data_IF_421904700947
#
_entry.id   IF_421904700947
#
_cell.length_a   1.000
_cell.length_b   1.000
_cell.length_c   1.000
_cell.angle_alpha   90.00
_cell.angle_beta   90.00
_cell.angle_gamma   90.00
#
_symmetry.space_group_name_H-M   'P 1'
#
loop_
_entity.id
_entity.type
_entity.pdbx_description
1 polymer ?
#
# COMPACT_ATOMS: atom_id res chain seq x y z
N UNK A 1 -30.09 1.97 3.26
CA UNK A 1 -29.22 2.75 3.39
C UNK A 1 -28.26 2.43 4.64
N UNK A 2 -27.15 2.21 4.49
CA UNK A 2 -25.95 1.64 5.65
C UNK A 2 -25.82 3.43 6.33
N UNK A 3 -25.86 2.98 7.35
CA UNK A 3 -25.85 4.61 7.98
C UNK A 3 -24.25 4.46 8.70
N UNK A 4 -24.01 5.60 8.63
CA UNK A 4 -22.41 5.88 8.41
C UNK A 4 -22.46 5.53 10.15
N UNK A 5 -21.02 5.07 10.48
CA UNK A 5 -20.57 4.78 11.78
C UNK A 5 -20.26 6.51 12.67
N UNK A 6 -21.17 6.30 13.52
CA UNK A 6 -21.06 7.13 14.95
C UNK A 6 -20.02 8.12 15.10
N UNK A 7 -18.53 7.11 15.28
CA UNK A 7 -17.18 7.65 15.93
C UNK A 7 -16.56 8.18 14.63
N UNK A 8 -16.72 8.34 12.85
CA UNK A 8 -16.75 8.95 12.07
C UNK A 8 -17.24 10.30 12.05
N UNK A 9 -18.68 9.97 11.70
CA UNK A 9 -19.54 11.23 11.81
C UNK A 9 -19.10 12.25 12.81
N UNK A 10 -19.27 12.23 13.96
CA UNK A 10 -18.25 12.90 14.98
C UNK A 10 -16.85 13.13 15.27
N UNK A 11 -16.23 12.87 14.24
CA UNK A 11 -14.92 13.09 13.97
C UNK A 11 -15.02 13.90 12.76
N UNK A 12 -15.88 13.64 11.61
CA UNK A 12 -16.24 14.75 10.71
C UNK A 12 -16.31 16.15 11.16
N UNK A 13 -17.17 16.30 12.11
CA UNK A 13 -17.86 16.92 12.95
C UNK A 13 -16.78 17.72 13.55
N UNK A 14 -15.67 17.49 14.64
CA UNK A 14 -14.73 17.93 14.48
C UNK A 14 -14.01 19.05 13.64
N UNK A 15 -14.01 17.89 12.74
CA UNK A 15 -13.06 18.74 11.63
C UNK A 15 -13.91 20.25 11.37
N UNK A 16 -15.11 19.73 11.02
CA UNK A 16 -16.39 20.99 10.23
C UNK A 16 -15.86 22.20 11.41
N UNK A 17 -15.41 22.04 12.14
CA UNK A 17 -15.33 23.03 14.00
C UNK A 17 -13.94 23.77 13.99
N UNK A 18 -13.09 22.50 13.52
CA UNK A 18 -11.85 22.84 14.19
C UNK A 18 -10.52 22.46 12.64
N UNK A 19 -10.91 22.40 11.90
CA UNK A 19 -10.39 21.81 10.37
C UNK A 19 -9.56 20.83 11.15
N UNK A 20 -9.39 19.86 11.56
CA UNK A 20 -8.62 18.83 12.22
C UNK A 20 -9.82 17.89 12.41
N UNK A 21 -9.35 16.32 12.59
CA UNK A 21 -9.65 15.56 13.37
C UNK A 21 -8.95 14.36 14.13
N UNK A 22 -9.02 13.88 15.14
CA UNK A 22 -8.57 13.11 16.23
C UNK A 22 -7.81 11.73 15.54
N UNK A 23 -6.38 11.58 15.00
CA UNK A 23 -6.07 10.13 14.23
C UNK A 23 -6.17 8.90 15.18
N UNK A 24 -6.64 9.11 16.56
CA UNK A 24 -6.70 7.81 17.13
C UNK A 24 -8.08 6.92 16.81
N UNK A 25 -7.62 5.64 16.17
CA UNK A 25 -8.42 4.65 15.93
C UNK A 25 -9.33 4.09 16.97
N UNK A 26 -10.24 3.59 16.21
CA UNK A 26 -11.32 2.50 17.64
C UNK A 26 -10.23 1.63 17.42
N UNK A 27 -10.40 0.75 18.70
CA UNK A 27 -9.82 -0.85 18.47
C UNK A 27 -10.00 -1.78 17.54
N UNK A 28 -10.91 -1.48 16.98
CA UNK A 28 -11.49 -2.26 15.68
C UNK A 28 -11.17 -2.14 14.19
N UNK A 29 -10.10 -1.08 14.31
CA UNK A 29 -9.59 -0.09 13.12
C UNK A 29 -8.21 0.31 13.87
N UNK A 30 -7.69 0.19 12.00
CA UNK A 30 -6.13 0.88 12.05
C UNK A 30 -6.17 2.20 12.30
N UNK A 31 -4.71 3.06 12.38
CA UNK A 31 -4.88 4.36 11.71
C UNK A 31 -5.37 4.68 10.32
N UNK A 32 -4.77 3.47 9.68
CA UNK A 32 -4.49 3.87 8.14
C UNK A 32 -6.01 3.64 7.37
N UNK A 33 -6.82 2.35 8.35
CA UNK A 33 -8.48 2.62 7.85
C UNK A 33 -9.29 3.68 8.37
N UNK A 34 -8.89 4.31 9.34
CA UNK A 34 -9.58 5.82 9.97
C UNK A 34 -9.53 6.47 9.25
N UNK A 35 -8.23 7.07 8.54
CA UNK A 35 -8.26 7.83 7.41
C UNK A 35 -8.68 7.61 6.14
N UNK A 36 -8.27 6.48 5.77
CA UNK A 36 -9.10 6.09 4.34
C UNK A 36 -10.94 6.11 4.23
N UNK A 37 -11.11 5.71 5.50
CA UNK A 37 -12.83 5.92 5.35
C UNK A 37 -12.98 7.37 6.26
N UNK A 38 -12.28 7.95 6.44
CA UNK A 38 -12.85 9.65 7.04
C UNK A 38 -12.77 10.19 5.46
N UNK A 39 -11.47 9.76 4.30
CA UNK A 39 -11.61 10.36 2.75
C UNK A 39 -13.08 9.62 2.36
N UNK A 40 -13.47 8.37 2.57
CA UNK A 40 -14.67 8.27 1.77
C UNK A 40 -16.10 8.94 2.59
N UNK A 41 -15.92 8.94 3.37
CA UNK A 41 -16.92 9.81 4.13
C UNK A 41 -17.19 11.65 3.39
N UNK A 42 -15.60 11.93 3.79
CA UNK A 42 -15.28 13.17 3.35
C UNK A 42 -16.41 13.28 1.56
N UNK A 43 -15.82 12.42 1.07
CA UNK A 43 -16.37 12.47 -0.69
C UNK A 43 -17.73 12.42 -0.86
N UNK A 44 -18.45 11.23 0.09
CA UNK A 44 -20.12 11.36 -0.09
C UNK A 44 -20.55 12.94 0.61
N UNK A 45 -19.84 13.65 1.16
CA UNK A 45 -20.49 14.76 1.93
C UNK A 45 -19.65 15.84 1.12
N UNK A 46 -19.19 15.88 -0.18
CA UNK A 46 -18.46 16.31 -0.27
C UNK A 46 -17.57 17.76 0.05
N UNK A 47 -16.63 17.28 1.16
CA UNK A 47 -16.09 18.05 1.93
C UNK A 47 -14.66 18.32 1.92
N UNK A 48 -14.35 19.16 0.76
CA UNK A 48 -12.91 19.24 -0.12
C UNK A 48 -12.14 19.08 1.00
N UNK A 49 -12.08 20.67 2.26
CA UNK A 49 -10.73 20.26 3.36
C UNK A 49 -10.55 19.31 4.12
N UNK A 50 -11.62 18.12 4.34
CA UNK A 50 -11.25 16.90 4.86
C UNK A 50 -10.69 16.05 4.04
N UNK A 51 -11.39 15.82 2.48
CA UNK A 51 -10.98 14.88 1.96
C UNK A 51 -9.15 15.38 1.96
N UNK A 52 -8.68 16.31 1.63
CA UNK A 52 -7.13 16.54 1.75
C UNK A 52 -6.57 16.66 2.81
N UNK A 53 -7.21 16.51 3.75
CA UNK A 53 -6.41 16.24 5.02
C UNK A 53 -6.02 14.95 5.65
N UNK A 54 -7.38 13.93 4.95
CA UNK A 54 -8.06 12.46 5.08
C UNK A 54 -6.48 11.87 4.22
N UNK A 55 -6.36 12.44 2.88
CA UNK A 55 -5.06 12.05 1.97
C UNK A 55 -3.99 11.70 2.94
N UNK A 56 -3.42 13.36 3.01
CA UNK A 56 -2.61 13.65 3.96
C UNK A 56 -1.74 13.03 4.93
N UNK A 57 -3.12 12.58 6.00
CA UNK A 57 -2.80 11.80 7.09
C UNK A 57 -2.58 10.00 6.69
N UNK A 58 -3.44 9.70 5.95
CA UNK A 58 -2.90 8.28 4.98
C UNK A 58 -1.43 8.11 4.67
N UNK A 59 -0.91 9.30 3.82
CA UNK A 59 0.30 9.26 3.24
C UNK A 59 1.47 9.10 4.33
N UNK A 60 0.79 10.20 5.45
CA UNK A 60 2.05 10.40 6.27
C UNK A 60 1.99 8.76 7.27
N UNK A 61 0.86 8.28 7.33
CA UNK A 61 0.77 6.91 8.02
C UNK A 61 1.72 6.33 7.54
N UNK A 62 1.39 5.88 6.29
CA UNK A 62 2.28 4.87 5.76
C UNK A 62 3.85 5.42 5.73
N UNK A 63 4.09 6.43 5.35
CA UNK A 63 5.73 6.81 5.62
C UNK A 63 5.98 6.46 6.69
N UNK A 64 5.59 6.65 7.62
CA UNK A 64 5.76 6.37 9.29
C UNK A 64 5.74 4.55 9.51
N UNK A 65 4.48 3.83 9.05
CA UNK A 65 5.15 2.49 9.26
C UNK A 65 6.02 1.64 8.25
N UNK A 66 6.93 2.81 7.08
CA UNK A 66 8.07 2.02 6.94
C UNK A 66 9.26 2.49 7.21
N UNK A 67 9.38 3.05 8.75
CA UNK A 67 10.42 3.89 9.18
C UNK A 67 10.24 2.91 10.50
N UNK A 68 8.83 2.43 11.12
CA UNK A 68 8.78 1.65 12.27
C UNK A 68 9.21 -0.15 11.97
N UNK A 69 9.74 -0.77 13.15
CA UNK A 69 10.19 -1.38 13.14
C UNK A 69 8.94 -2.77 13.04
N UNK A 70 8.02 -2.38 13.21
CA UNK A 70 6.82 -3.10 13.73
C UNK A 70 6.32 -4.25 12.51
N UNK A 71 5.69 -4.73 12.58
CA UNK A 71 5.10 -6.04 11.39
C UNK A 71 3.67 -4.81 10.33
N UNK A 72 3.76 -3.56 9.56
CA UNK A 72 3.57 -2.94 8.93
C UNK A 72 2.54 -3.77 7.69
N UNK A 73 2.85 -5.15 7.48
CA UNK A 73 1.82 -6.02 6.95
C UNK A 73 0.30 -6.21 6.83
N UNK A 74 -0.16 -6.06 7.87
CA UNK A 74 -1.31 -6.18 8.46
C UNK A 74 -2.31 -5.28 8.82
N UNK A 75 -2.00 -3.95 9.12
CA UNK A 75 -2.46 -3.09 8.93
C UNK A 75 -2.62 -2.53 7.33
N UNK A 76 -1.36 -2.30 6.52
CA UNK A 76 -1.76 -2.49 5.32
C UNK A 76 -2.36 -2.60 4.82
N UNK A 77 -2.68 -4.42 4.47
CA UNK A 77 -3.24 -5.04 3.71
C UNK A 77 -4.88 -5.11 4.53
N UNK A 78 -4.96 -5.20 5.73
CA UNK A 78 -6.82 -4.73 6.06
C UNK A 78 -7.11 -3.24 5.25
N UNK A 79 -6.01 -2.67 5.44
CA UNK A 79 -6.70 -1.28 4.89
C UNK A 79 -7.48 -1.24 3.50
N UNK A 80 -6.31 -2.09 2.72
CA UNK A 80 -6.59 -1.83 1.08
C UNK A 80 -7.91 -1.94 0.36
N UNK A 81 -9.23 -2.56 1.80
CA UNK A 81 -10.80 -2.43 0.95
C UNK A 81 -11.11 -1.07 0.75
N UNK A 82 -11.02 -0.48 1.85
CA UNK A 82 -11.27 1.18 2.41
C UNK A 82 -10.39 1.96 1.21
N UNK A 83 -9.33 1.50 1.10
CA UNK A 83 -7.69 2.30 -0.20
C UNK A 83 -8.83 2.34 -1.29
N UNK A 84 -9.11 1.31 -1.86
CA UNK A 84 -9.90 0.88 -2.98
C UNK A 84 -11.05 1.78 -3.23
N UNK A 85 -11.98 2.19 -2.28
CA UNK A 85 -13.42 3.04 -2.20
C UNK A 85 -12.81 4.09 -2.65
N UNK A 86 -11.72 5.19 -2.46
CA UNK A 86 -11.22 6.10 -2.60
C UNK A 86 -11.78 6.21 -4.14
N UNK A 87 -12.47 7.13 -4.16
CA UNK A 87 -13.65 7.39 -6.11
C UNK A 87 -12.55 8.20 -6.64
N UNK A 88 -10.89 8.48 -6.29
CA UNK A 88 -10.08 9.27 -7.26
C UNK A 88 -9.28 8.51 -8.10
N UNK A 89 -9.57 8.00 -8.90
CA UNK A 89 -8.48 7.27 -10.36
C UNK A 89 -7.50 7.66 -9.54
N UNK A 90 -6.55 6.58 -9.49
CA UNK A 90 -5.21 6.49 -9.21
C UNK A 90 -4.88 7.72 -7.71
N UNK A 91 -5.52 7.72 -6.78
CA UNK A 91 -4.76 8.51 -5.62
C UNK A 91 -3.54 7.98 -5.54
N UNK A 92 -2.35 8.76 -4.94
CA UNK A 92 -1.12 8.89 -4.95
C UNK A 92 -1.40 7.52 -3.16
N UNK A 93 -2.50 7.39 -2.84
CA UNK A 93 -2.47 6.69 -1.64
C UNK A 93 -2.51 5.31 -1.92
N UNK A 94 -3.25 4.99 -3.14
CA UNK A 94 -3.53 3.60 -3.45
C UNK A 94 -2.13 3.10 -4.46
N UNK A 95 -1.56 3.91 -5.23
CA UNK A 95 -0.11 4.08 -5.84
C UNK A 95 0.88 3.27 -4.70
N UNK A 96 0.85 4.04 -3.60
CA UNK A 96 2.21 3.68 -2.41
C UNK A 96 2.13 2.27 -2.32
N UNK A 97 0.83 2.07 -1.94
CA UNK A 97 0.33 1.06 -1.24
C UNK A 97 0.49 -0.06 -2.15
N UNK A 98 0.23 -0.25 -3.61
CA UNK A 98 0.52 -1.12 -4.30
C UNK A 98 2.02 -1.29 -4.60
N UNK A 99 2.65 -0.06 -4.60
CA UNK A 99 4.13 -0.25 -4.95
C UNK A 99 5.28 -1.29 -3.25
N UNK A 100 4.39 -0.60 -1.76
CA UNK A 100 5.23 -1.44 -0.56
C UNK A 100 4.15 -2.93 -0.91
N UNK A 101 3.60 -3.28 -1.00
CA UNK A 101 3.08 -4.89 -1.55
C UNK A 101 4.05 -5.27 -2.51
N UNK A 102 3.92 -4.42 -3.51
CA UNK A 102 4.93 -5.00 -4.91
C UNK A 102 6.73 -5.56 -4.38
N UNK A 103 7.05 -4.27 -3.54
CA UNK A 103 8.30 -4.44 -3.24
C UNK A 103 8.46 -5.72 -2.04
N UNK A 104 7.65 -5.71 -0.73
CA UNK A 104 7.53 -6.46 0.31
C UNK A 104 6.44 -7.63 0.50
N UNK A 105 5.65 -8.32 -0.63
CA UNK A 105 4.75 -9.31 -0.89
C UNK A 105 5.31 -10.82 0.04
N UNK A 106 6.65 -10.96 -0.77
CA UNK A 106 6.86 -11.90 -0.26
C UNK A 106 7.54 -12.16 1.78
N UNK A 107 7.85 -10.79 1.91
CA UNK A 107 7.71 -10.78 3.80
C UNK A 107 6.70 -10.96 3.84
N UNK A 108 5.54 -10.45 3.19
CA UNK A 108 4.24 -10.63 4.00
C UNK A 108 3.48 -11.56 4.21
N UNK A 109 3.49 -12.89 3.39
CA UNK A 109 3.34 -13.87 3.21
C UNK A 109 4.23 -14.96 4.08
N UNK A 110 5.49 -14.59 4.41
CA UNK A 110 6.04 -15.28 5.30
C UNK A 110 5.53 -15.44 6.31
N UNK A 111 4.72 -14.46 6.97
CA UNK A 111 3.88 -14.48 8.26
C UNK A 111 2.33 -14.67 8.11
N UNK A 112 1.89 -15.93 8.62
CA UNK A 112 0.30 -16.63 8.28
C UNK A 112 -0.38 -16.15 8.88
N UNK A 113 -0.25 -14.81 9.60
CA UNK A 113 -1.48 -13.96 9.75
C UNK A 113 -1.75 -13.05 8.93
N UNK A 114 -0.66 -12.18 7.98
CA UNK A 114 -0.93 -11.60 7.41
C UNK A 114 -1.29 -12.17 5.77
N UNK A 115 -0.93 -13.51 5.94
CA UNK A 115 -1.59 -14.10 4.57
C UNK A 115 -2.94 -14.60 4.51
N UNK A 116 -3.74 -15.20 6.10
CA UNK A 116 -5.18 -14.92 6.01
C UNK A 116 -5.55 -13.88 5.81
N UNK A 117 -5.27 -12.73 6.24
CA UNK A 117 -5.55 -11.61 5.58
C UNK A 117 -5.36 -11.23 4.03
N UNK A 118 -4.26 -11.10 3.86
CA UNK A 118 -4.06 -11.45 2.21
C UNK A 118 -5.09 -12.11 1.11
N UNK A 119 -5.27 -13.42 2.06
CA UNK A 119 -6.11 -13.98 1.02
C UNK A 119 -7.38 -13.92 0.99
N UNK A 120 -8.01 -13.00 2.40
CA UNK A 120 -9.06 -12.72 2.51
C UNK A 120 -9.42 -11.46 1.25
N UNK A 121 -8.34 -10.31 1.55
CA UNK A 121 -8.39 -9.34 0.92
C UNK A 121 -8.67 -9.51 -1.20
N UNK A 122 -7.87 -11.22 -1.42
CA UNK A 122 -7.77 -10.92 -2.79
C UNK A 122 -9.45 -11.41 -3.26
N UNK A 123 -9.92 -11.59 -2.14
CA UNK A 123 -11.60 -12.01 -2.33
C UNK A 123 -12.77 -11.11 -2.33
N UNK A 124 -11.95 -10.26 -1.23
CA UNK A 124 -12.96 -8.67 -1.27
C UNK A 124 -12.69 -7.60 -2.24
N UNK A 125 -11.77 -7.17 -2.85
CA UNK A 125 -10.92 -6.41 -3.77
C UNK A 125 -10.11 -7.24 -5.01
N UNK A 126 -10.96 -8.06 -5.64
CA UNK A 126 -10.35 -8.46 -7.13
C UNK A 126 -9.65 -7.59 -7.82
N UNK A 127 -9.85 -5.95 -7.95
CA UNK A 127 -9.40 -5.30 -8.48
C UNK A 127 -7.55 -4.99 -8.31
N UNK A 128 -7.60 -5.20 -6.69
CA UNK A 128 -6.26 -5.03 -6.18
C UNK A 128 -4.96 -5.57 -6.76
N UNK A 129 -5.58 -7.29 -6.53
CA UNK A 129 -4.79 -8.16 -7.46
C UNK A 129 -4.25 -7.69 -8.74
N UNK A 130 -5.43 -7.07 -9.74
CA UNK A 130 -5.28 -7.16 -11.10
C UNK A 130 -4.08 -6.05 -11.39
N UNK A 131 -4.02 -5.02 -10.38
CA UNK A 131 -3.47 -3.62 -10.67
C UNK A 131 -1.48 -4.41 -10.17
N UNK A 132 -2.04 -4.82 -8.72
CA UNK A 132 -0.33 -5.26 -8.22
C UNK A 132 0.26 -5.97 -9.65
N UNK A 133 -0.89 -7.29 -10.39
CA UNK A 133 -0.08 -7.44 -11.34
C UNK A 133 0.18 -7.16 -12.74
N UNK A 134 -0.25 -5.64 -12.74
CA UNK A 134 -0.10 -4.79 -14.08
C UNK A 134 1.09 -4.51 -13.63
N UNK A 135 1.20 -4.00 -12.32
CA UNK A 135 2.76 -3.31 -11.98
C UNK A 135 3.99 -4.31 -12.23
N UNK A 136 3.83 -5.69 -11.91
CA UNK A 136 4.97 -6.52 -12.23
C UNK A 136 5.20 -6.55 -13.73
N UNK A 137 3.69 -6.39 -14.59
CA UNK A 137 4.48 -6.48 -16.19
C UNK A 137 4.33 -5.25 -16.41
N UNK A 138 4.03 -3.92 -15.97
CA UNK A 138 4.60 -2.93 -16.90
C UNK A 138 5.63 -2.22 -16.07
N UNK A 139 6.01 -2.23 -14.71
CA UNK A 139 6.70 -1.74 -13.97
C UNK A 139 8.64 -2.26 -13.83
N UNK A 140 8.85 -2.83 -14.89
CA UNK A 140 10.35 -3.70 -14.85
C UNK A 140 11.41 -3.46 -13.22
N UNK A 141 11.36 -4.30 -12.34
CA UNK A 141 12.72 -4.24 -11.74
C UNK A 141 13.55 -3.59 -12.04
N UNK A 142 14.21 -2.67 -11.67
CA UNK A 142 15.81 -2.22 -11.89
C UNK A 142 16.62 -3.12 -10.71
N UNK A 143 17.71 -3.11 -11.34
CA UNK A 143 18.49 -4.11 -10.80
C UNK A 143 20.12 -3.88 -11.49
N UNK A 144 21.19 -4.00 -10.87
CA UNK A 144 22.61 -3.83 -11.53
C UNK A 144 22.59 -5.10 -12.51
N UNK A 145 23.21 -4.65 -13.79
CA UNK A 145 23.40 -5.89 -14.99
C UNK A 145 24.78 -5.84 -14.20
N UNK A 146 25.52 -7.27 -14.46
CA UNK A 146 26.64 -7.44 -14.39
C UNK A 146 27.61 -7.20 -15.65
N UNK A 147 26.84 -7.01 -17.15
CA UNK A 147 27.46 -6.98 -18.46
C UNK A 147 27.07 -5.32 -18.36
N UNK A 148 26.03 -4.93 -18.20
CA UNK A 148 26.03 -3.52 -18.81
C UNK A 148 26.69 -2.70 -17.75
N UNK A 149 26.89 -2.67 -16.33
CA UNK A 149 27.61 -2.01 -14.97
C UNK A 149 26.81 -1.03 -14.23
N UNK A 150 25.48 -1.15 -14.96
CA UNK A 150 24.54 0.23 -14.74
C UNK A 150 22.80 -0.32 -14.47
N UNK A 151 22.29 -0.09 -13.55
CA UNK A 151 21.26 -0.13 -12.78
C UNK A 151 19.92 -0.36 -13.99
N UNK A 152 19.66 -1.80 -14.67
CA UNK A 152 18.60 -1.32 -16.03
C UNK A 152 17.83 -1.95 -15.42
N UNK A 153 16.42 -1.90 -16.47
CA UNK A 153 14.82 -2.50 -16.03
C UNK A 153 15.17 -3.66 -16.34
N UNK A 154 14.93 -4.77 -15.19
CA UNK A 154 14.72 -6.36 -15.89
C UNK A 154 13.07 -6.63 -16.19
N UNK A 155 13.45 -7.67 -16.82
CA UNK A 155 11.76 -8.89 -17.45
C UNK A 155 11.44 -9.54 -15.89
N UNK A 156 10.47 -9.39 -15.59
CA UNK A 156 10.43 -9.85 -14.06
C UNK A 156 10.43 -11.16 -14.36
N UNK A 157 9.64 -11.52 -14.99
CA UNK A 157 9.40 -13.57 -15.23
C UNK A 157 10.99 -14.23 -15.47
N UNK A 158 11.60 -13.61 -16.01
CA UNK A 158 12.81 -14.00 -17.19
C UNK A 158 14.37 -13.72 -16.00
N UNK A 159 14.08 -12.60 -15.24
CA UNK A 159 15.54 -11.87 -14.42
C UNK A 159 16.41 -11.37 -15.68
N UNK A 160 16.15 -11.47 -16.61
CA UNK A 160 17.08 -11.05 -17.49
C UNK A 160 17.12 -8.93 -17.82
N UNK A 161 18.35 -8.55 -18.11
CA UNK A 161 18.53 -7.89 -18.57
C UNK A 161 17.80 -7.14 -20.07
N UNK A 162 16.49 -6.51 -19.97
CA UNK A 162 16.08 -6.07 -20.98
C UNK A 162 17.09 -5.19 -22.43
N UNK A 163 18.16 -5.05 -21.67
CA UNK A 163 19.12 -4.26 -22.68
C UNK A 163 20.29 -5.01 -23.32
N UNK A 164 20.17 -6.13 -22.87
CA UNK A 164 21.55 -7.61 -23.13
C UNK A 164 21.02 -8.58 -22.94
N UNK A 165 19.72 -9.11 -22.78
CA UNK A 165 19.16 -10.30 -22.46
C UNK A 165 19.93 -11.84 -21.45
N UNK A 166 20.49 -11.36 -20.85
CA UNK A 166 21.55 -12.24 -20.02
C UNK A 166 20.85 -12.12 -18.91
N UNK A 167 20.60 -13.32 -18.41
CA UNK A 167 19.94 -13.89 -16.97
C UNK A 167 21.15 -13.02 -15.81
N UNK A 168 20.35 -12.46 -14.84
CA UNK A 168 21.01 -12.16 -13.35
C UNK A 168 21.95 -13.68 -13.07
N UNK A 169 23.26 -13.78 -12.50
CA UNK A 169 23.84 -14.81 -11.94
C UNK A 169 23.70 -14.54 -10.64
N UNK A 170 22.21 -15.54 -10.29
CA UNK A 170 21.68 -15.52 -8.92
C UNK A 170 22.41 -15.75 -7.53
N UNK A 171 23.46 -16.95 -8.06
CA UNK A 171 24.37 -17.33 -7.18
C UNK A 171 25.23 -16.93 -6.42
N UNK A 172 25.82 -15.58 -7.63
CA UNK A 172 26.95 -14.97 -6.43
C UNK A 172 26.24 -13.72 -5.87
N UNK A 173 24.64 -13.24 -5.88
CA UNK A 173 24.00 -12.52 -5.06
C UNK A 173 23.47 -13.25 -3.52
N UNK A 174 23.07 -14.51 -3.58
CA UNK A 174 22.77 -15.20 -2.29
C UNK A 174 23.92 -15.47 -1.41
N UNK A 175 25.65 -15.93 -1.48
CA UNK A 175 26.53 -16.00 -1.14
C UNK A 175 26.92 -14.62 -0.26
N UNK A 176 26.81 -13.10 -1.00
CA UNK A 176 26.88 -11.69 -0.24
C UNK A 176 26.13 -11.78 0.86
N UNK A 177 24.79 -12.22 0.80
CA UNK A 177 23.93 -11.93 2.33
C UNK A 177 24.05 -13.04 3.12
N UNK A 178 24.40 -14.50 2.79
CA UNK A 178 25.04 -14.80 3.68
C UNK A 178 26.43 -14.67 4.39
N UNK A 179 27.03 -13.97 4.29
CA UNK A 179 28.57 -13.55 4.89
C UNK A 179 28.27 -11.92 5.77
N UNK A 180 27.21 -11.41 6.27
CA UNK A 180 26.89 -10.26 6.87
C UNK A 180 25.94 -11.04 8.53
#
# INVERSE_FOLDING_TARGET
MNEDSLPLVKRMVDFLYRAEYKGTPAPSMSELQLHAKMFALADKYKIEGLRKLAIMKCLRRLHTLHDSNGSPAIEILESIGDIYQLSALKCSVRVLVEQDIRANIKKYLEDPVARKVYERVLMEVPEFIRDVLDLYLNQPFVKRCSSCCADKPMEVLKAKCRKCDRKLDFERAQKRNLKR
#
